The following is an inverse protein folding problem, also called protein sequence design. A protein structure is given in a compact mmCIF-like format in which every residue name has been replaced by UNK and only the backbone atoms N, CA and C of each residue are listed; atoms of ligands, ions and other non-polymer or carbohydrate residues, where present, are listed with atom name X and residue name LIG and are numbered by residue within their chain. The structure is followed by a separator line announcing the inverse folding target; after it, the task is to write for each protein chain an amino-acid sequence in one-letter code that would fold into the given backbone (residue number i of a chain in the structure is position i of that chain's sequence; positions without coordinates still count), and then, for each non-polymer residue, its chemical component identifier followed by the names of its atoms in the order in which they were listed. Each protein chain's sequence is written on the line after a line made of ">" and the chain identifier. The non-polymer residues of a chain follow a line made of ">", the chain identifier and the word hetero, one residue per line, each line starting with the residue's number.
data_IF_473621078713
#
_entry.id   IF_473621078713
#
_cell.length_a   1.000
_cell.length_b   1.000
_cell.length_c   1.000
_cell.angle_alpha   90.00
_cell.angle_beta   90.00
_cell.angle_gamma   90.00
#
_symmetry.space_group_name_H-M   'P 1'
#
loop_
_entity.id
_entity.type
_entity.pdbx_description
1 polymer ?
#
# COMPACT_ATOMS: atom_id res chain seq x y z
N UNK A 1 25.78 -13.57 31.64
CA UNK A 1 24.38 -14.14 32.62
C UNK A 1 23.65 -14.77 31.42
N UNK A 2 23.89 -15.99 31.79
CA UNK A 2 22.50 -16.68 30.76
C UNK A 2 21.35 -16.89 30.91
N UNK A 3 20.58 -15.91 29.80
CA UNK A 3 19.23 -15.99 29.79
C UNK A 3 18.65 -17.50 29.93
N UNK A 4 17.95 -17.80 30.73
CA UNK A 4 16.89 -18.88 30.80
C UNK A 4 16.10 -18.97 29.30
N UNK A 5 16.53 -19.88 28.52
CA UNK A 5 15.42 -20.20 27.28
C UNK A 5 14.51 -20.85 28.19
N UNK A 6 13.40 -20.37 28.80
CA UNK A 6 11.67 -20.81 28.76
C UNK A 6 11.50 -21.21 27.29
N UNK A 7 10.98 -22.79 26.81
CA UNK A 7 10.38 -23.01 25.80
C UNK A 7 9.12 -22.22 26.22
N UNK A 8 9.33 -20.63 25.46
CA UNK A 8 7.91 -20.30 24.64
C UNK A 8 7.52 -21.08 23.46
N UNK A 9 6.22 -21.58 23.33
CA UNK A 9 5.13 -22.57 22.68
C UNK A 9 5.25 -21.80 21.49
N UNK A 10 6.35 -21.65 20.71
CA UNK A 10 5.51 -21.51 19.12
C UNK A 10 4.98 -21.95 18.20
N UNK A 11 4.10 -21.36 18.08
CA UNK A 11 2.86 -21.57 16.91
C UNK A 11 3.89 -21.92 15.70
N UNK A 12 3.49 -22.53 14.44
CA UNK A 12 3.81 -22.66 13.44
C UNK A 12 2.42 -22.03 12.20
N UNK A 13 3.12 -21.95 10.77
CA UNK A 13 2.01 -21.55 10.21
C UNK A 13 1.46 -23.18 9.39
N UNK A 14 2.15 -24.33 9.60
CA UNK A 14 1.23 -25.65 9.47
C UNK A 14 0.21 -25.49 10.49
N UNK A 15 0.57 -25.23 11.33
CA UNK A 15 -0.26 -25.52 13.00
C UNK A 15 -1.75 -24.64 12.76
N UNK A 16 -1.59 -23.08 12.76
CA UNK A 16 -2.50 -22.31 12.33
C UNK A 16 -3.05 -22.75 10.61
N UNK A 17 -2.57 -22.79 9.98
CA UNK A 17 -3.34 -23.59 8.72
C UNK A 17 -4.09 -24.58 8.73
N UNK A 18 -3.87 -26.01 9.55
CA UNK A 18 -4.61 -26.77 9.91
C UNK A 18 -6.19 -26.41 10.74
N UNK A 19 -5.59 -25.50 11.99
CA UNK A 19 -6.98 -24.98 12.32
C UNK A 19 -7.76 -23.85 11.54
N UNK A 20 -7.34 -23.41 10.86
CA UNK A 20 -8.04 -22.57 9.57
C UNK A 20 -8.94 -23.38 8.52
N UNK A 21 -8.38 -24.90 7.84
CA UNK A 21 -8.84 -25.79 7.59
C UNK A 21 -9.95 -26.83 8.19
N UNK A 22 -9.99 -26.48 9.44
CA UNK A 22 -11.09 -26.94 10.24
C UNK A 22 -11.61 -26.05 10.74
N UNK A 23 -11.78 -24.99 11.04
CA UNK A 23 -12.61 -23.58 10.82
C UNK A 23 -12.65 -23.34 12.29
N UNK A 24 -11.73 -23.41 13.16
CA UNK A 24 -11.12 -23.45 14.58
C UNK A 24 -10.37 -22.67 14.85
N UNK A 25 -9.79 -21.59 13.66
CA UNK A 25 -8.94 -21.02 14.11
C UNK A 25 -9.32 -19.75 14.74
N UNK A 26 -8.53 -19.22 15.83
CA UNK A 26 -9.48 -17.91 16.66
C UNK A 26 -8.55 -16.70 15.91
N UNK A 27 -9.43 -15.57 14.81
CA UNK A 27 -8.52 -14.64 14.07
C UNK A 27 -9.89 -13.38 14.68
N UNK A 28 -9.02 -12.57 14.80
CA UNK A 28 -8.93 -10.95 15.47
C UNK A 28 -8.93 -9.72 14.03
N UNK A 29 -8.83 -9.27 14.43
CA UNK A 29 -8.71 -7.78 13.95
C UNK A 29 -7.47 -6.66 14.69
N UNK A 30 -6.86 -5.92 14.44
CA UNK A 30 -5.73 -5.34 15.01
C UNK A 30 -6.27 -4.86 16.15
N UNK A 31 -7.46 -3.98 15.80
CA UNK A 31 -8.21 -3.04 16.56
C UNK A 31 -9.05 -4.11 17.35
N UNK A 32 -9.38 -5.34 17.42
CA UNK A 32 -9.65 -6.15 18.46
C UNK A 32 -8.56 -6.47 19.55
N UNK A 33 -7.44 -6.78 18.85
CA UNK A 33 -6.53 -7.53 19.86
C UNK A 33 -5.93 -6.13 20.45
N UNK A 34 -5.85 -4.67 19.66
CA UNK A 34 -5.48 -3.56 20.81
C UNK A 34 -6.42 -3.48 22.20
N UNK A 35 -7.43 -3.75 22.00
CA UNK A 35 -8.63 -3.86 22.62
C UNK A 35 -8.30 -4.95 23.85
N UNK A 36 -8.02 -6.20 23.31
CA UNK A 36 -8.01 -7.05 24.10
C UNK A 36 -6.34 -6.72 25.25
N UNK A 37 -5.68 -6.22 24.39
CA UNK A 37 -4.13 -5.87 25.36
C UNK A 37 -4.41 -5.23 26.56
N UNK A 38 -5.81 -4.47 26.50
CA UNK A 38 -5.99 -3.44 28.00
C UNK A 38 -6.13 -4.48 29.33
N UNK A 39 -6.16 -5.32 28.88
CA UNK A 39 -6.69 -6.94 30.08
C UNK A 39 -6.21 -8.14 30.09
N UNK A 40 -5.56 -8.40 28.72
CA UNK A 40 -4.76 -9.39 28.31
C UNK A 40 -3.31 -9.28 28.26
N UNK A 41 -2.38 -10.32 29.02
CA UNK A 41 -1.23 -9.99 28.56
C UNK A 41 -0.98 -10.12 26.97
N UNK A 42 0.73 -10.20 26.58
CA UNK A 42 0.99 -11.02 25.16
C UNK A 42 1.63 -12.25 25.09
N UNK A 43 1.55 -13.12 26.69
CA UNK A 43 1.44 -14.36 26.60
C UNK A 43 0.20 -15.08 26.51
N UNK A 44 -0.99 -14.27 27.07
CA UNK A 44 -2.47 -14.63 27.06
C UNK A 44 -3.08 -14.28 25.63
N UNK A 45 -2.46 -13.53 24.82
CA UNK A 45 -3.12 -13.16 23.54
C UNK A 45 -2.60 -14.36 22.30
N UNK A 46 -1.05 -14.66 22.70
CA UNK A 46 -0.26 -15.35 22.14
C UNK A 46 -1.11 -17.25 22.03
N UNK A 47 -1.45 -17.21 23.38
CA UNK A 47 -2.17 -18.51 23.47
C UNK A 47 -3.70 -18.88 22.73
N UNK A 48 -4.41 -17.68 22.73
CA UNK A 48 -5.93 -17.58 22.25
C UNK A 48 -5.87 -17.02 20.85
N UNK A 49 -4.72 -16.32 20.45
CA UNK A 49 -5.15 -15.87 19.08
C UNK A 49 -4.18 -16.17 18.24
N UNK A 50 -4.46 -16.95 17.12
CA UNK A 50 -3.96 -17.63 15.37
C UNK A 50 -3.53 -16.65 14.77
N UNK A 51 -4.24 -15.86 14.31
CA UNK A 51 -4.25 -14.39 12.72
C UNK A 51 -4.73 -13.42 13.85
N UNK A 52 -4.12 -12.41 13.33
CA UNK A 52 -4.57 -10.48 13.33
C UNK A 52 -4.75 -10.26 11.47
N UNK A 53 -5.66 -9.88 11.84
CA UNK A 53 -6.17 -9.36 10.46
C UNK A 53 -5.89 -7.63 10.59
N UNK A 54 -4.91 -7.38 9.72
CA UNK A 54 -4.63 -5.92 9.37
C UNK A 54 -5.05 -5.08 7.97
N UNK A 55 -4.89 -4.28 7.94
CA UNK A 55 -5.10 -3.44 6.62
C UNK A 55 -5.21 -1.71 6.57
N UNK A 56 -5.13 -1.46 5.07
CA UNK A 56 -4.64 -0.01 4.82
C UNK A 56 -5.61 0.05 3.62
N UNK A 57 -5.95 1.02 3.57
CA UNK A 57 -6.40 2.03 2.47
C UNK A 57 -6.09 3.43 1.94
N UNK A 58 -5.34 3.40 1.38
CA UNK A 58 -4.66 4.92 0.86
C UNK A 58 -4.12 4.83 -0.20
N UNK A 59 -3.82 6.74 -0.70
CA UNK A 59 -3.03 7.29 -1.90
C UNK A 59 -1.67 6.55 -2.13
N UNK A 60 -1.77 5.46 -3.02
CA UNK A 60 -0.75 4.71 -3.67
C UNK A 60 -0.26 5.17 -5.22
N UNK A 61 0.42 6.08 -5.09
CA UNK A 61 1.03 6.37 -6.56
C UNK A 61 1.94 5.84 -7.19
N UNK A 62 3.06 4.96 -6.32
CA UNK A 62 3.76 3.89 -7.16
C UNK A 62 2.86 2.95 -7.46
N UNK A 63 1.90 2.77 -8.41
CA UNK A 63 1.28 1.83 -8.88
C UNK A 63 1.01 1.93 -9.96
N UNK A 64 0.68 0.50 -10.55
CA UNK A 64 0.86 0.41 -12.52
C UNK A 64 0.27 -0.74 -12.84
N UNK A 65 -0.34 -1.01 -13.78
CA UNK A 65 -0.54 -2.36 -14.31
C UNK A 65 0.30 -2.65 -15.87
N UNK A 66 0.45 -3.84 -16.11
CA UNK A 66 0.97 -4.82 -17.05
C UNK A 66 -0.03 -4.78 -17.93
N UNK A 67 -0.22 -4.90 -19.14
CA UNK A 67 -1.53 -5.02 -19.94
C UNK A 67 -0.70 -6.19 -21.16
N UNK A 68 -1.31 -6.59 -21.66
CA UNK A 68 -1.32 -7.65 -22.93
C UNK A 68 -2.76 -7.71 -23.98
N UNK A 69 -2.20 -7.00 -24.71
CA UNK A 69 -3.37 -6.89 -25.75
C UNK A 69 -3.91 -7.66 -26.92
N UNK A 70 -2.57 -8.64 -26.88
CA UNK A 70 -2.83 -9.16 -28.04
C UNK A 70 -2.39 -9.58 -29.38
N UNK A 71 -2.20 -10.07 -30.71
CA UNK A 71 -1.92 -9.24 -31.62
C UNK A 71 -3.25 -9.34 -32.67
N UNK A 72 -3.01 -8.08 -33.93
CA UNK A 72 -3.80 -7.83 -34.19
C UNK A 72 -3.34 -9.02 -35.80
N UNK A 73 -4.34 -9.06 -36.49
CA UNK A 73 -3.88 -9.21 -37.91
C UNK A 73 -3.92 -8.24 -39.13
N UNK A 74 -3.44 -7.90 -39.87
CA UNK A 74 -1.68 -8.29 -39.67
C UNK A 74 -1.11 -7.97 -38.25
N UNK A 75 0.30 -8.81 -37.84
CA UNK A 75 0.77 -8.11 -36.51
C UNK A 75 0.95 -6.87 -36.64
N UNK A 76 1.13 -6.09 -34.87
CA UNK A 76 1.86 -4.72 -34.90
C UNK A 76 3.10 -4.75 -33.81
N UNK A 77 3.78 -4.51 -34.02
CA UNK A 77 4.91 -4.43 -32.79
C UNK A 77 4.55 -2.96 -31.95
N UNK A 78 3.74 -2.58 -30.94
CA UNK A 78 3.54 -1.25 -30.56
C UNK A 78 4.76 -0.58 -29.67
N UNK A 79 5.26 0.62 -30.55
CA UNK A 79 6.26 1.57 -29.73
C UNK A 79 5.66 2.70 -29.20
N UNK A 80 4.96 3.50 -30.13
CA UNK A 80 3.67 4.42 -29.17
C UNK A 80 2.68 4.24 -28.93
N UNK A 81 2.08 3.81 -27.84
CA UNK A 81 0.69 3.74 -27.05
C UNK A 81 0.16 4.24 -26.52
N UNK A 82 -1.38 4.67 -26.89
CA UNK A 82 -2.17 5.74 -26.07
C UNK A 82 -3.83 5.05 -26.01
N UNK A 83 -3.72 4.46 -24.34
CA UNK A 83 -5.39 4.50 -23.79
C UNK A 83 -6.18 5.81 -23.60
N UNK A 84 -7.20 5.59 -24.15
CA UNK A 84 -8.35 6.90 -24.28
C UNK A 84 -7.17 8.38 -24.48
N UNK A 85 -6.46 7.96 -25.23
CA UNK A 85 -5.72 9.22 -25.51
C UNK A 85 -4.13 9.41 -24.41
N UNK A 86 -4.10 8.91 -23.17
CA UNK A 86 -2.92 8.45 -22.35
C UNK A 86 -2.06 8.08 -22.69
N UNK A 87 -0.58 8.53 -22.75
CA UNK A 87 0.72 8.21 -23.41
C UNK A 87 0.92 6.97 -22.86
N UNK A 88 0.94 5.67 -22.43
CA UNK A 88 1.15 4.80 -21.45
C UNK A 88 2.70 3.79 -22.33
N UNK A 89 3.68 3.11 -21.37
CA UNK A 89 4.95 2.62 -21.87
C UNK A 89 4.76 1.71 -22.62
N UNK A 90 5.68 1.88 -23.72
CA UNK A 90 5.94 0.85 -24.51
C UNK A 90 7.51 0.07 -24.15
N UNK A 91 7.98 -0.38 -24.85
CA UNK A 91 9.50 -1.57 -25.14
C UNK A 91 9.27 -2.54 -24.10
N UNK A 92 7.94 -3.02 -24.07
CA UNK A 92 8.21 -4.39 -23.49
C UNK A 92 7.53 -5.38 -25.00
N UNK A 93 7.97 -5.91 -25.56
CA UNK A 93 8.04 -6.70 -26.24
C UNK A 93 7.35 -6.35 -27.74
N UNK A 94 5.87 -6.72 -27.70
CA UNK A 94 5.01 -6.40 -29.33
C UNK A 94 3.93 -5.49 -29.09
N UNK A 95 3.15 -6.35 -27.83
CA UNK A 95 2.21 -5.79 -27.59
C UNK A 95 1.80 -5.81 -26.18
N UNK A 96 2.25 -5.36 -25.47
CA UNK A 96 2.49 -5.09 -24.19
C UNK A 96 2.73 -3.77 -23.65
N UNK A 97 2.24 -3.40 -22.53
CA UNK A 97 2.48 -1.93 -22.03
C UNK A 97 2.75 -2.09 -20.47
N UNK A 98 3.18 -1.17 -19.56
CA UNK A 98 2.72 -0.41 -18.54
C UNK A 98 2.11 0.69 -18.17
N UNK A 99 0.95 0.69 -17.63
CA UNK A 99 0.43 1.92 -17.57
C UNK A 99 0.98 2.43 -15.90
N UNK A 100 1.38 3.38 -15.46
CA UNK A 100 1.91 4.38 -14.42
C UNK A 100 0.39 4.91 -14.14
N UNK A 101 0.03 4.54 -12.48
CA UNK A 101 -1.06 4.97 -12.00
C UNK A 101 -0.79 7.01 -12.73
N UNK A 102 0.44 7.29 -12.80
CA UNK A 102 0.22 8.98 -12.07
C UNK A 102 0.43 9.30 -13.82
N UNK A 103 0.20 8.21 -14.84
CA UNK A 103 0.21 8.78 -16.29
C UNK A 103 -0.90 9.71 -16.62
N UNK A 104 -0.62 10.63 -17.32
CA UNK A 104 -1.50 11.97 -16.95
C UNK A 104 -1.80 12.42 -18.65
N UNK A 105 -2.75 12.62 -19.10
CA UNK A 105 -3.46 13.13 -20.68
C UNK A 105 -3.41 14.73 -19.94
N UNK A 106 -2.35 15.59 -20.62
CA UNK A 106 -2.43 16.94 -20.86
C UNK A 106 -3.59 17.81 -21.22
N UNK A 107 -3.98 17.34 -21.81
CA UNK A 107 -5.75 17.84 -22.28
C UNK A 107 -6.31 17.64 -21.03
N UNK A 108 -6.91 16.56 -20.37
CA UNK A 108 -7.12 16.11 -19.09
C UNK A 108 -6.62 15.77 -18.28
N UNK A 109 -5.90 16.96 -17.10
CA UNK A 109 -5.12 16.38 -15.98
C UNK A 109 -5.74 15.62 -14.70
N UNK A 110 -7.06 16.07 -14.64
CA UNK A 110 -7.66 15.30 -13.68
C UNK A 110 -7.81 13.71 -14.01
N UNK A 111 -7.89 12.90 -15.60
CA UNK A 111 -8.09 11.79 -15.88
C UNK A 111 -6.84 11.36 -16.56
N UNK A 112 -6.21 9.93 -16.22
CA UNK A 112 -4.39 9.12 -16.24
C UNK A 112 -5.06 8.07 -15.94
N UNK A 113 -3.30 7.28 -15.83
CA UNK A 113 -3.58 5.67 -15.85
C UNK A 113 -3.87 5.15 -14.70
N UNK A 114 -4.48 5.98 -13.32
CA UNK A 114 -5.19 5.61 -12.39
C UNK A 114 -7.02 5.37 -12.88
N UNK A 115 -7.22 6.18 -13.36
CA UNK A 115 -8.29 5.95 -13.65
C UNK A 115 -8.67 4.81 -15.17
N UNK A 116 -7.86 4.78 -15.82
CA UNK A 116 -7.72 3.69 -17.08
C UNK A 116 -7.56 2.31 -15.78
N UNK A 117 -6.54 2.14 -15.51
CA UNK A 117 -7.08 0.96 -13.95
C UNK A 117 -8.34 0.83 -13.73
N UNK A 118 -8.78 1.97 -13.17
CA UNK A 118 -10.13 1.78 -12.14
C UNK A 118 -11.13 1.53 -13.60
N UNK A 119 -11.11 1.61 -15.02
CA UNK A 119 -11.84 1.63 -16.00
C UNK A 119 -12.07 0.25 -16.57
N UNK A 120 -10.87 -0.27 -16.89
CA UNK A 120 -10.78 -1.78 -16.97
C UNK A 120 -11.23 -2.65 -16.05
N UNK A 121 -10.88 -2.43 -14.67
CA UNK A 121 -11.27 -3.29 -13.08
C UNK A 121 -13.00 -3.26 -13.53
N UNK A 122 -13.56 -1.91 -13.61
CA UNK A 122 -15.03 -1.74 -13.97
C UNK A 122 -15.47 -2.64 -15.52
N UNK A 123 -14.77 -2.75 -16.41
CA UNK A 123 -14.95 -3.89 -17.40
C UNK A 123 -15.29 -2.78 -18.60
N UNK A 124 -15.12 -1.27 -18.60
CA UNK A 124 -15.28 -0.46 -19.36
C UNK A 124 -14.61 -0.64 -20.97
N UNK A 125 -15.16 0.32 -21.79
CA UNK A 125 -14.37 0.01 -23.62
C UNK A 125 -13.31 1.14 -23.16
N UNK A 126 -12.29 0.87 -23.52
CA UNK A 126 -11.15 2.05 -23.41
C UNK A 126 -10.59 1.78 -25.28
N UNK A 127 -10.04 3.12 -25.59
CA UNK A 127 -9.61 2.95 -26.84
C UNK A 127 -8.74 3.06 -26.58
N UNK A 128 -7.90 2.15 -27.67
CA UNK A 128 -6.44 1.34 -27.58
C UNK A 128 -5.94 2.60 -29.13
N UNK A 129 -4.65 3.36 -28.91
CA UNK A 129 -4.18 3.48 -30.14
C UNK A 129 -2.68 3.63 -30.46
N UNK A 130 -2.34 2.61 -30.95
CA UNK A 130 -0.82 2.21 -30.84
C UNK A 130 -0.53 2.93 -32.89
N UNK A 131 0.68 3.19 -32.51
CA UNK A 131 2.26 3.27 -34.10
C UNK A 131 3.22 2.13 -33.69
N UNK A 132 3.64 2.09 -34.35
CA UNK A 132 4.90 1.27 -34.66
C UNK A 132 5.64 1.60 -36.06
N UNK A 133 7.04 0.89 -36.41
CA UNK A 133 7.68 1.34 -37.53
C UNK A 133 7.82 0.60 -38.72
N UNK A 134 6.76 -0.53 -38.22
CA UNK A 134 6.70 -1.92 -39.04
C UNK A 134 8.10 -2.62 -39.25
N UNK A 135 8.08 -4.12 -39.56
CA UNK A 135 8.94 -4.84 -39.90
C UNK A 135 8.43 -6.18 -39.91
N UNK A 136 9.20 -6.82 -41.09
CA UNK A 136 8.61 -8.20 -41.87
C UNK A 136 7.68 -9.03 -40.73
N UNK A 137 7.91 -8.99 -39.38
CA UNK A 137 7.47 -10.20 -38.58
C UNK A 137 6.48 -9.59 -38.14
N UNK A 138 6.15 -7.55 -38.14
CA UNK A 138 4.98 -7.15 -37.62
C UNK A 138 4.83 -5.79 -38.75
N UNK A 139 4.23 -6.03 -40.17
CA UNK A 139 4.26 -5.00 -40.99
C UNK A 139 3.17 -3.76 -40.72
N UNK A 140 2.23 -3.94 -39.68
CA UNK A 140 0.99 -3.27 -39.39
C UNK A 140 1.76 -1.67 -38.90
N UNK A 141 1.33 -0.66 -39.36
CA UNK A 141 2.28 0.46 -38.71
C UNK A 141 1.13 1.30 -37.41
N UNK A 142 -0.42 0.87 -37.76
CA UNK A 142 -0.76 1.87 -36.50
C UNK A 142 -1.96 0.94 -36.47
N UNK A 143 -2.18 0.81 -35.21
CA UNK A 143 -4.21 0.41 -34.96
C UNK A 143 -4.75 1.43 -34.47
N UNK A 144 -5.86 0.96 -34.74
CA UNK A 144 -6.88 2.01 -33.27
C UNK A 144 -8.05 0.87 -32.90
N UNK A 145 -8.03 0.45 -31.66
CA UNK A 145 -9.59 -0.64 -31.51
C UNK A 145 -9.88 -0.38 -30.31
N UNK A 146 -11.14 -0.87 -29.91
CA UNK A 146 -11.41 -1.29 -28.88
C UNK A 146 -11.03 -2.21 -27.55
N UNK A 147 -10.49 -2.05 -26.14
CA UNK A 147 -10.03 -2.70 -25.37
C UNK A 147 -11.18 -2.75 -24.11
N UNK A 148 -11.25 -4.30 -23.44
CA UNK A 148 -11.36 -3.84 -21.94
C UNK A 148 -11.02 -5.41 -21.48
N UNK A 149 -11.47 -5.47 -20.06
CA UNK A 149 -10.66 -6.78 -19.21
C UNK A 149 -11.34 -8.28 -19.71
N UNK A 150 -11.95 -8.44 -20.89
CA UNK A 150 -12.60 -9.57 -20.99
C UNK A 150 -11.73 -9.68 -22.26
N UNK A 151 -11.29 -8.88 -23.43
CA UNK A 151 -10.70 -9.27 -24.83
C UNK A 151 -9.62 -9.06 -24.63
N UNK A 152 -8.64 -8.40 -23.33
CA UNK A 152 -7.17 -8.25 -23.50
C UNK A 152 -6.86 -9.93 -23.11
N UNK A 153 -5.49 -10.73 -23.06
CA UNK A 153 -4.94 -11.78 -22.49
C UNK A 153 -4.56 -11.55 -21.20
N UNK A 154 -4.04 -10.23 -21.16
CA UNK A 154 -2.98 -10.40 -19.25
C UNK A 154 -3.47 -8.45 -18.70
N UNK A 155 -3.67 -9.20 -17.89
CA UNK A 155 -4.45 -6.92 -16.56
C UNK A 155 -3.14 -7.76 -15.36
N UNK A 156 -1.92 -7.41 -14.89
CA UNK A 156 -1.32 -7.67 -13.67
C UNK A 156 -1.44 -6.18 -12.99
N UNK A 157 -1.67 -5.97 -12.05
CA UNK A 157 -1.65 -5.14 -11.06
C UNK A 157 -0.27 -4.86 -10.54
N UNK A 158 1.00 -3.96 -10.73
CA UNK A 158 1.97 -4.11 -10.23
C UNK A 158 2.03 -3.25 -9.26
N UNK A 159 2.15 -3.13 -8.05
CA UNK A 159 2.77 -1.96 -7.17
C UNK A 159 4.46 -1.82 -6.50
N UNK A 160 5.07 -1.56 -7.54
CA UNK A 160 6.84 -1.54 -6.73
C UNK A 160 6.64 -0.90 -5.47
N UNK A 161 5.62 -0.42 -5.03
CA UNK A 161 6.03 0.45 -3.40
C UNK A 161 4.41 0.20 -2.78
N UNK A 162 4.19 -0.10 -1.73
CA UNK A 162 2.98 -0.08 -1.31
C UNK A 162 2.93 -0.10 0.79
N UNK A 163 2.04 0.51 1.13
CA UNK A 163 2.00 -0.38 2.47
C UNK A 163 3.16 0.64 3.26
N UNK A 164 3.30 1.51 3.63
CA UNK A 164 4.36 2.52 3.68
C UNK A 164 4.52 2.72 5.17
N UNK A 165 5.48 1.82 5.97
CA UNK A 165 5.65 1.69 7.46
C UNK A 165 5.75 3.14 8.07
N UNK A 166 4.73 3.68 8.82
CA UNK A 166 4.72 5.31 9.40
C UNK A 166 4.78 5.90 8.21
N UNK A 167 4.47 7.30 8.48
CA UNK A 167 4.15 8.46 7.46
C UNK A 167 4.73 9.82 8.07
N UNK A 168 5.14 10.93 7.55
CA UNK A 168 5.00 11.92 8.15
C UNK A 168 3.76 12.83 8.02
N UNK A 169 3.52 13.90 9.34
CA UNK A 169 2.45 14.51 9.23
C UNK A 169 2.96 16.12 8.75
N UNK A 170 2.31 16.55 7.19
CA UNK A 170 2.51 17.51 6.54
C UNK A 170 1.88 18.52 6.87
N UNK A 171 2.45 19.61 7.54
CA UNK A 171 1.70 20.88 7.50
C UNK A 171 2.73 21.87 6.62
N UNK A 172 2.49 23.28 6.69
CA UNK A 172 2.87 24.47 5.79
C UNK A 172 2.97 25.68 7.04
N UNK A 173 3.89 26.16 7.03
CA UNK A 173 3.79 27.24 7.71
C UNK A 173 4.17 28.68 7.25
N UNK A 174 4.51 28.75 5.77
CA UNK A 174 4.36 29.71 5.18
C UNK A 174 3.01 30.36 4.81
N UNK A 175 2.85 31.67 4.10
CA UNK A 175 2.07 32.07 3.59
C UNK A 175 1.40 31.88 2.70
N UNK A 176 1.72 31.22 1.61
CA UNK A 176 1.63 30.33 0.11
C UNK A 176 0.69 29.02 0.59
N UNK A 177 -0.40 28.61 -0.08
CA UNK A 177 -1.12 27.29 -0.06
C UNK A 177 0.24 26.76 -0.65
N UNK A 178 0.56 25.37 -0.56
CA UNK A 178 1.25 24.19 -0.98
C UNK A 178 0.03 22.80 -1.52
N UNK A 179 0.53 22.71 -2.63
CA UNK A 179 -0.02 22.02 -3.63
C UNK A 179 0.77 20.31 -3.32
N UNK A 180 0.50 19.35 -2.41
CA UNK A 180 1.52 18.31 -2.19
C UNK A 180 0.62 16.66 -2.83
N UNK A 181 1.48 16.00 -2.14
CA UNK A 181 0.90 14.41 -2.50
C UNK A 181 0.01 14.03 -1.04
N UNK A 182 0.23 14.82 -0.03
CA UNK A 182 -0.01 14.92 0.89
C UNK A 182 -1.84 15.85 0.95
N UNK A 183 -1.89 16.19 -0.46
CA UNK A 183 -3.55 17.16 -0.47
C UNK A 183 -2.82 18.33 -0.28
N UNK A 184 -3.68 19.52 -0.38
CA UNK A 184 -3.71 20.87 -0.20
C UNK A 184 -3.65 21.39 1.63
N UNK A 185 -2.20 21.74 1.42
CA UNK A 185 -1.59 22.42 2.95
C UNK A 185 -1.72 23.84 2.71
N UNK A 186 -2.65 24.41 3.62
CA UNK A 186 -3.07 25.91 3.70
C UNK A 186 -1.85 27.11 4.68
N UNK A 187 -2.07 28.08 4.09
CA UNK A 187 -1.54 28.97 5.23
C UNK A 187 -1.15 28.58 6.42
N UNK A 188 0.26 28.84 7.37
CA UNK A 188 0.16 29.35 8.54
C UNK A 188 -0.35 28.35 9.26
N UNK A 189 0.11 26.85 8.69
CA UNK A 189 -0.39 25.81 9.96
C UNK A 189 -1.90 26.02 9.72
N UNK A 190 -2.81 26.25 9.06
CA UNK A 190 -3.97 26.02 9.23
C UNK A 190 -4.51 24.54 9.16
N UNK A 191 -4.04 23.36 8.47
CA UNK A 191 -4.51 22.02 9.00
C UNK A 191 -3.27 21.13 8.98
N UNK A 192 -3.01 20.02 8.99
CA UNK A 192 -1.41 18.73 8.90
C UNK A 192 -2.58 17.90 8.07
N UNK A 193 -2.22 17.39 7.01
CA UNK A 193 -2.57 16.16 6.76
C UNK A 193 -1.57 14.60 6.93
N UNK A 194 -2.55 13.86 7.75
CA UNK A 194 -1.33 12.61 7.72
C UNK A 194 -2.06 11.34 6.97
N UNK A 195 -0.67 10.48 7.36
CA UNK A 195 -1.53 8.71 6.66
C UNK A 195 -0.89 8.01 7.36
N UNK A 196 -1.71 7.05 8.15
CA UNK A 196 -1.77 5.66 8.06
C UNK A 196 -2.83 5.87 8.34
N UNK A 197 -3.05 4.28 8.24
CA UNK A 197 -4.50 2.80 8.86
C UNK A 197 -3.64 3.29 10.94
N UNK A 198 -3.22 3.63 11.01
CA UNK A 198 -3.20 3.75 12.43
C UNK A 198 -2.64 2.38 13.13
N UNK A 199 -3.18 2.14 14.45
CA UNK A 199 -3.09 0.55 14.77
C UNK A 199 -3.93 -0.51 13.94
N UNK A 200 -4.57 -0.46 12.87
CA UNK A 200 -4.46 -1.22 11.54
C UNK A 200 -3.69 -1.34 10.37
N UNK A 201 -2.72 -0.69 10.95
CA UNK A 201 -1.80 -0.48 9.73
C UNK A 201 -0.85 -2.21 9.54
N UNK A 202 -0.50 -2.90 8.47
CA UNK A 202 0.01 -4.06 8.86
C UNK A 202 1.48 -3.91 8.97
N UNK A 203 2.37 -2.68 8.11
CA UNK A 203 3.58 -3.05 8.71
C UNK A 203 4.30 -1.92 10.17
N UNK A 204 2.98 -1.50 10.57
CA UNK A 204 3.25 -1.23 12.23
C UNK A 204 2.84 -1.90 13.12
N UNK A 205 2.16 -3.25 12.77
CA UNK A 205 1.61 -4.48 13.41
C UNK A 205 2.56 -5.90 13.57
N UNK A 206 3.46 -5.70 12.18
CA UNK A 206 4.91 -6.21 11.92
C UNK A 206 6.08 -5.67 11.90
N UNK A 207 6.36 -4.68 12.92
CA UNK A 207 7.64 -3.73 12.46
C UNK A 207 8.64 -4.37 11.61
N UNK A 208 9.30 -5.40 11.99
CA UNK A 208 10.41 -5.93 11.64
C UNK A 208 10.16 -6.79 10.53
N UNK A 209 9.03 -7.08 9.99
CA UNK A 209 8.51 -7.67 9.04
C UNK A 209 9.27 -9.15 9.45
N UNK A 210 8.80 -9.88 10.49
CA UNK A 210 9.02 -11.25 10.96
C UNK A 210 8.31 -11.93 9.89
N UNK A 211 6.77 -11.53 9.73
CA UNK A 211 6.06 -12.23 9.17
C UNK A 211 5.47 -12.08 7.28
N UNK A 212 6.16 -10.71 6.91
CA UNK A 212 5.87 -10.30 5.84
C UNK A 212 7.32 -10.20 5.12
N UNK A 213 7.07 -11.57 3.95
CA UNK A 213 8.29 -11.12 3.34
C UNK A 213 8.09 -11.61 1.79
N UNK A 214 8.75 -12.13 1.00
CA UNK A 214 8.34 -12.13 -0.26
C UNK A 214 7.52 -14.02 -0.43
N UNK A 215 6.82 -13.74 -1.00
CA UNK A 215 5.54 -14.83 -1.11
C UNK A 215 4.28 -14.81 -0.29
N UNK A 216 4.75 -13.81 0.42
CA UNK A 216 3.48 -13.15 1.69
C UNK A 216 2.24 -13.11 0.87
N UNK A 217 0.83 -13.99 1.19
CA UNK A 217 -0.41 -14.34 0.64
C UNK A 217 -0.97 -12.96 1.29
N UNK A 218 -1.74 -12.06 0.73
CA UNK A 218 -2.40 -10.86 1.16
C UNK A 218 -3.75 -10.77 0.20
N UNK A 219 -4.71 -9.80 0.86
CA UNK A 219 -5.64 -9.36 0.07
C UNK A 219 -5.36 -8.57 0.02
N UNK A 220 -5.31 -8.26 -1.79
CA UNK A 220 -5.31 -7.41 -2.40
C UNK A 220 -6.12 -6.85 -3.51
N UNK A 221 -7.00 -5.31 -3.25
CA UNK A 221 -8.19 -4.78 -3.96
C UNK A 221 -9.52 -5.76 -4.41
N UNK A 222 -9.62 -6.68 -3.31
CA UNK A 222 -10.75 -7.41 -3.36
C UNK A 222 -10.73 -8.75 -3.64
N UNK A 223 -9.51 -9.17 -3.65
CA UNK A 223 -8.76 -10.51 -4.13
C UNK A 223 -7.39 -10.83 -3.66
N UNK A 224 -7.14 -12.09 -4.02
CA UNK A 224 -5.49 -11.92 -3.35
C UNK A 224 -4.79 -11.69 -4.41
N UNK A 225 -3.71 -11.76 -3.41
CA UNK A 225 -2.33 -10.94 -3.86
C UNK A 225 -1.04 -11.63 -3.29
N UNK A 226 0.25 -11.03 -3.65
CA UNK A 226 1.28 -11.33 -3.56
C UNK A 226 2.20 -10.28 -3.33
N UNK A 227 2.60 -10.56 -1.83
CA UNK A 227 3.97 -9.85 -1.62
C UNK A 227 5.47 -10.34 -2.76
N UNK A 228 5.82 -9.38 -3.32
CA UNK A 228 6.78 -10.05 -4.47
C UNK A 228 8.22 -9.60 -4.31
N UNK A 229 8.52 -8.39 -3.50
CA UNK A 229 9.62 -7.66 -2.86
C UNK A 229 9.02 -6.90 -1.41
N UNK A 230 11.00 -6.08 -1.41
CA UNK A 230 10.49 -5.14 -0.51
C UNK A 230 10.31 -3.58 -0.66
N UNK A 231 9.70 -3.51 -2.19
CA UNK A 231 9.59 -2.36 -2.35
C UNK A 231 10.58 -1.02 -2.36
N UNK A 232 10.36 -0.17 -3.31
CA UNK A 232 11.63 0.49 -3.99
C UNK A 232 11.90 2.11 -3.14
N UNK A 233 11.39 1.90 -1.91
CA UNK A 233 11.95 2.90 -1.14
C UNK A 233 12.02 1.94 0.72
N UNK A 234 12.03 0.71 0.14
CA UNK A 234 12.19 0.19 1.80
C UNK A 234 13.38 0.90 2.63
N UNK A 235 13.61 1.20 3.88
CA UNK A 235 14.92 1.58 4.36
C UNK A 235 14.39 1.31 5.89
N UNK A 236 14.78 0.74 6.49
CA UNK A 236 15.63 0.31 7.84
C UNK A 236 16.17 1.03 8.49
N UNK A 237 16.72 1.91 8.13
CA UNK A 237 17.59 2.99 8.86
C UNK A 237 17.04 4.27 9.73
N UNK A 238 15.99 4.19 10.25
CA UNK A 238 14.83 5.23 10.14
C UNK A 238 14.95 4.94 12.05
N UNK A 239 14.63 6.24 12.72
CA UNK A 239 14.96 6.46 14.20
C UNK A 239 13.37 5.25 14.65
N UNK A 240 13.65 4.87 15.82
CA UNK A 240 12.71 4.35 16.28
C UNK A 240 12.34 4.54 17.70
N UNK A 241 10.48 4.65 18.02
CA UNK A 241 10.50 4.73 19.40
C UNK A 241 10.51 3.64 20.38
N UNK A 242 9.86 3.79 21.61
CA UNK A 242 10.73 2.76 22.61
C UNK A 242 9.78 1.60 22.31
N UNK A 243 9.21 1.29 21.23
CA UNK A 243 8.06 0.52 21.00
C UNK A 243 8.12 -0.46 20.13
N UNK A 244 9.90 -0.27 19.23
CA UNK A 244 10.05 -0.39 18.13
C UNK A 244 9.76 -0.12 17.05
N UNK A 245 9.04 1.45 16.81
CA UNK A 245 8.19 1.82 15.42
C UNK A 245 8.57 3.22 15.01
N UNK A 246 8.90 2.56 14.02
CA UNK A 246 9.91 4.19 13.18
C UNK A 246 9.28 5.14 13.24
N UNK A 247 9.49 6.42 13.64
CA UNK A 247 8.99 7.47 13.77
C UNK A 247 8.85 8.88 12.64
N UNK A 248 9.37 8.10 11.51
CA UNK A 248 9.25 8.53 10.60
C UNK A 248 8.79 7.34 8.61
N UNK A 249 8.57 7.94 7.85
CA UNK A 249 8.73 7.07 6.46
C UNK A 249 9.73 6.12 6.74
N UNK A 250 9.16 4.91 6.63
CA UNK A 250 10.22 3.70 6.86
C UNK A 250 10.54 2.32 5.96
N UNK A 251 10.12 1.20 5.95
CA UNK A 251 10.19 0.25 5.09
C UNK A 251 8.74 0.24 4.25
N UNK A 252 8.48 -0.16 3.27
CA UNK A 252 7.66 -0.37 2.24
C UNK A 252 7.31 -1.74 1.73
N UNK A 253 6.56 -2.25 1.07
CA UNK A 253 6.54 -3.76 -0.06
C UNK A 253 6.02 -3.60 -1.24
N UNK A 254 6.57 -4.40 -1.85
CA UNK A 254 6.20 -4.68 -3.13
C UNK A 254 5.41 -5.43 -3.61
N UNK A 255 4.11 -5.49 -4.77
CA UNK A 255 3.01 -6.27 -4.47
C UNK A 255 2.56 -6.34 -5.77
N UNK A 256 1.49 -7.80 -6.04
CA UNK A 256 1.24 -7.99 -7.42
C UNK A 256 -0.10 -8.58 -6.90
N UNK A 257 -0.94 -8.19 -8.15
CA UNK A 257 -2.19 -9.35 -8.35
C UNK A 257 -3.20 -9.44 -9.61
N UNK A 258 -3.65 -10.19 -9.69
CA UNK A 258 -4.96 -10.37 -11.10
C UNK A 258 -5.72 -9.12 -11.21
N UNK A 259 -5.36 -8.01 -12.02
CA UNK A 259 -6.62 -7.10 -12.38
C UNK A 259 -7.61 -7.39 -12.81
N UNK A 260 -7.93 -8.18 -13.32
CA UNK A 260 -8.73 -8.54 -14.25
C UNK A 260 -10.25 -9.21 -13.35
N UNK A 261 -9.81 -9.48 -11.25
CA UNK A 261 -10.53 -10.12 -10.35
C UNK A 261 -10.90 -8.99 -9.55
N UNK A 262 -10.29 -7.54 -9.52
CA UNK A 262 -10.14 -6.93 -8.60
C UNK A 262 -11.88 -6.00 -8.67
N UNK A 263 -11.96 -5.33 -7.35
CA UNK A 263 -13.25 -4.63 -7.22
C UNK A 263 -12.64 -3.02 -6.96
N UNK A 264 -13.12 -2.44 -7.69
CA UNK A 264 -13.64 -1.01 -7.20
C UNK A 264 -13.53 -0.69 -6.34
N UNK A 265 -14.56 -1.00 -5.69
CA UNK A 265 -14.58 -0.27 -3.55
C UNK A 265 -13.32 -0.55 -3.01
N UNK A 266 -12.32 -1.18 -3.46
CA UNK A 266 -11.00 -1.15 -2.86
C UNK A 266 -10.00 -0.82 -3.80
N UNK A 267 -10.09 -0.59 -4.87
CA UNK A 267 -9.22 -0.02 -5.86
C UNK A 267 -9.87 1.57 -6.85
N UNK A 268 -9.35 2.63 -6.58
CA UNK A 268 -10.06 4.02 -6.72
C UNK A 268 -9.35 4.47 -7.79
N UNK A 269 -9.16 5.24 -8.67
CA UNK A 269 -8.54 6.13 -9.36
C UNK A 269 -9.02 7.64 -8.31
N UNK A 270 -8.02 8.40 -8.45
CA UNK A 270 -8.07 10.01 -7.89
C UNK A 270 -7.29 10.82 -8.33
N UNK A 271 -8.04 12.03 -8.02
CA UNK A 271 -7.03 13.64 -8.49
C UNK A 271 -6.53 14.39 -7.72
N UNK A 272 -5.40 14.48 -7.44
CA UNK A 272 -5.13 15.31 -6.00
C UNK A 272 -4.79 16.55 -6.20
N UNK A 273 -5.62 17.53 -5.82
CA UNK A 273 -5.51 18.94 -6.60
C UNK A 273 -4.37 19.60 -6.79
N UNK A 274 -3.90 20.13 -7.96
CA UNK A 274 -2.76 20.55 -8.53
C UNK A 274 -1.12 19.37 -7.93
N UNK A 275 -1.55 18.51 -7.70
CA UNK A 275 -0.56 17.96 -7.21
C UNK A 275 -0.46 16.34 -8.41
N UNK A 276 -1.50 15.81 -8.99
CA UNK A 276 -2.00 15.10 -9.99
C UNK A 276 -2.54 13.67 -9.67
N UNK A 277 -2.68 12.83 -10.51
CA UNK A 277 -3.48 11.82 -10.03
C UNK A 277 -2.81 10.37 -9.55
N UNK A 278 -3.74 9.76 -8.88
CA UNK A 278 -2.98 8.72 -7.73
C UNK A 278 -4.32 7.72 -8.07
N UNK A 279 -3.85 6.68 -7.60
CA UNK A 279 -4.49 5.42 -7.04
C UNK A 279 -4.64 4.68 -5.68
N UNK A 280 -5.90 4.93 -4.99
CA UNK A 280 -6.05 4.33 -3.96
C UNK A 280 -5.80 3.24 -3.69
N UNK A 281 -5.56 2.09 -3.15
CA UNK A 281 -5.19 0.61 -3.09
C UNK A 281 -5.21 0.05 -2.12
N UNK A 282 -6.69 -1.06 -1.49
CA UNK A 282 -6.45 -1.44 -0.68
C UNK A 282 -5.91 -2.83 -0.20
N UNK A 283 -5.09 -3.21 0.60
CA UNK A 283 -4.29 -4.07 1.10
C UNK A 283 -5.22 -4.54 2.35
N UNK A 284 -5.17 -6.08 2.60
CA UNK A 284 -4.55 -6.97 4.20
C UNK A 284 -4.15 -7.61 3.92
N UNK A 285 -3.63 -7.35 5.33
CA UNK A 285 -2.26 -8.35 5.51
C UNK A 285 -2.12 -9.29 6.81
N UNK A 286 -2.89 -10.74 6.76
CA UNK A 286 -2.97 -11.63 8.08
C UNK A 286 -1.80 -11.51 8.95
N UNK A 287 -1.66 -11.47 10.03
CA UNK A 287 -0.35 -11.18 11.02
C UNK A 287 -0.32 -12.62 11.44
N UNK A 288 0.17 -13.95 11.28
CA UNK A 288 0.16 -15.20 12.45
C UNK A 288 1.02 -14.93 13.59
N UNK A 289 0.24 -15.01 14.50
CA UNK A 289 0.48 -15.30 15.93
C UNK A 289 1.06 -16.02 16.44
N UNK A 290 2.85 -15.97 16.07
CA UNK A 290 4.09 -17.45 16.47
C UNK A 290 4.14 -17.53 17.59
N UNK A 291 4.56 -16.66 18.02
CA UNK A 291 4.54 -16.31 19.65
C UNK A 291 4.64 -14.75 20.84
N UNK A 292 4.95 -14.81 21.44
CA UNK A 292 4.21 -13.76 22.49
C UNK A 292 5.05 -12.38 21.99
N UNK A 293 6.33 -12.37 21.61
CA UNK A 293 6.72 -11.39 20.88
C UNK A 293 5.66 -10.76 19.61
N UNK A 294 5.41 -11.72 18.96
CA UNK A 294 4.61 -11.23 17.92
C UNK A 294 3.04 -10.78 18.21
N UNK A 295 3.06 -11.53 19.39
CA UNK A 295 1.39 -10.93 20.14
C UNK A 295 1.25 -9.52 21.09
N UNK A 296 2.71 -8.94 20.96
CA UNK A 296 3.21 -8.03 21.75
C UNK A 296 3.30 -6.47 20.81
N UNK A 297 3.67 -6.76 19.53
CA UNK A 297 3.39 -6.32 18.60
C UNK A 297 2.07 -5.91 18.16
N UNK A 298 1.06 -6.69 17.62
CA UNK A 298 -0.11 -6.72 17.40
C UNK A 298 -0.98 -5.88 18.36
N UNK A 299 -0.08 -5.56 19.87
CA UNK A 299 -0.91 -5.06 20.71
C UNK A 299 -1.11 -3.75 20.60
N UNK A 300 -0.43 -3.18 19.58
CA UNK A 300 0.13 -1.46 19.71
C UNK A 300 -1.37 -0.89 19.81
N UNK A 301 -1.55 0.13 20.39
CA UNK A 301 -2.17 1.06 20.20
C UNK A 301 -1.71 2.44 19.37
N UNK A 302 -2.73 3.32 19.32
CA UNK A 302 -2.51 4.55 18.24
C UNK A 302 -2.01 5.56 18.91
N UNK A 303 -2.20 5.42 20.15
CA UNK A 303 -1.19 6.25 21.62
C UNK A 303 0.05 6.08 21.34
N UNK A 304 0.67 5.01 21.31
CA UNK A 304 1.83 4.70 21.36
C UNK A 304 2.45 4.61 19.35
N UNK A 305 2.06 4.80 18.45
CA UNK A 305 2.21 4.66 17.24
C UNK A 305 2.87 6.62 17.48
N UNK A 306 4.22 6.97 17.45
CA UNK A 306 4.54 7.86 17.00
C UNK A 306 4.65 8.33 15.53
N UNK A 307 4.75 9.71 15.31
CA UNK A 307 5.09 10.20 14.01
C UNK A 307 5.82 11.75 14.39
N UNK A 308 6.80 12.37 13.07
CA UNK A 308 7.35 13.49 13.23
C UNK A 308 6.42 14.56 11.86
N UNK A 309 6.06 15.36 12.65
CA UNK A 309 4.87 16.46 12.24
C UNK A 309 6.44 17.53 11.33
N UNK A 310 6.23 17.63 9.65
CA UNK A 310 7.28 18.07 8.95
C UNK A 310 6.62 19.73 8.39
N UNK A 311 7.23 20.84 8.29
CA UNK A 311 6.84 21.43 7.17
C UNK A 311 7.31 21.38 5.60
N UNK A 312 5.90 21.39 4.81
CA UNK A 312 6.30 20.48 3.62
C UNK A 312 6.37 22.29 2.74
N UNK A 313 5.87 23.26 3.70
CA UNK A 313 6.08 24.71 2.99
C UNK A 313 7.60 25.11 3.16
N UNK A 314 8.20 25.07 4.17
CA UNK A 314 9.51 25.17 4.31
C UNK A 314 10.32 24.12 4.01
N UNK A 315 11.36 23.98 3.52
CA UNK A 315 12.04 22.94 3.60
C UNK A 315 12.23 21.62 3.99
N UNK A 316 10.80 20.93 4.43
CA UNK A 316 10.97 19.62 5.64
C UNK A 316 11.56 19.83 6.64
N UNK A 317 11.70 21.27 6.89
CA UNK A 317 11.83 21.55 8.94
C UNK A 317 10.65 20.43 9.36
N UNK A 318 11.84 19.91 10.84
CA UNK A 318 10.83 19.14 11.45
C UNK A 318 10.52 20.22 12.35
N UNK A 319 8.89 20.10 13.18
CA UNK A 319 8.19 20.75 13.93
C UNK A 319 7.78 20.47 15.21
N UNK A 320 8.11 18.83 15.02
CA UNK A 320 7.99 18.14 16.62
C UNK A 320 7.42 16.69 16.48
N UNK A 321 6.72 16.21 17.31
CA UNK A 321 6.04 14.44 17.33
C UNK A 321 5.15 14.65 17.62
N UNK A 322 3.93 14.07 17.18
CA UNK A 322 2.73 13.38 17.72
C UNK A 322 2.06 12.13 17.49
N UNK A 323 1.29 11.71 17.96
CA UNK A 323 0.60 10.19 17.86
C UNK A 323 -0.58 10.07 16.99
N UNK A 324 -0.59 8.90 16.75
CA UNK A 324 -2.06 8.39 15.78
C UNK A 324 -3.04 8.79 16.42
N UNK A 325 -3.44 8.80 17.85
CA UNK A 325 -4.54 9.13 18.67
C UNK A 325 -4.94 10.47 18.53
N UNK A 326 -3.72 11.60 18.98
CA UNK A 326 -4.02 12.49 18.34
C UNK A 326 -4.66 12.58 17.40
N UNK A 327 -4.06 12.53 16.19
CA UNK A 327 -4.07 13.12 15.01
C UNK A 327 -5.71 12.70 14.79
N UNK A 328 -5.82 11.22 15.26
CA UNK A 328 -7.61 10.63 14.75
C UNK A 328 -9.00 11.47 15.39
N UNK A 329 -7.61 12.39 17.09
CA UNK A 329 -8.95 13.31 17.44
C UNK A 329 -9.66 14.68 16.63
N UNK A 330 -9.01 14.45 15.52
CA UNK A 330 -9.15 15.81 14.36
C UNK A 330 -8.63 16.95 14.56
N UNK A 331 -7.70 17.42 16.00
CA UNK A 331 -6.71 18.28 16.17
C UNK A 331 -5.51 18.39 16.59
N UNK A 332 -4.01 18.73 16.34
CA UNK A 332 -3.03 18.44 17.09
C UNK A 332 -2.56 20.16 17.57
N UNK A 333 -1.19 20.07 18.42
CA UNK A 333 -0.84 21.30 19.00
C UNK A 333 0.07 21.41 18.39
N UNK A 334 0.59 22.53 17.45
CA UNK A 334 2.24 22.49 16.88
C UNK A 334 2.80 23.94 17.43
N UNK A 335 4.21 24.19 18.22
CA UNK A 335 4.30 25.56 18.27
C UNK A 335 3.42 25.86 19.48
N UNK A 336 2.25 25.82 19.98
CA UNK A 336 1.12 26.59 20.92
C UNK A 336 0.14 26.92 19.74
N UNK A 337 -0.13 26.64 18.83
CA UNK A 337 -1.14 27.06 17.54
C UNK A 337 -2.10 25.34 17.81
N UNK A 338 -3.17 25.29 17.43
CA UNK A 338 -4.23 23.91 17.22
C UNK A 338 -4.47 24.34 16.03
N UNK A 339 -3.80 23.35 15.23
CA UNK A 339 -3.88 22.49 13.80
C UNK A 339 -4.54 21.58 13.72
N UNK A 340 -5.51 22.01 11.86
CA UNK A 340 -6.81 20.64 12.00
C UNK A 340 -5.92 19.54 11.42
N UNK A 341 -6.66 18.27 11.85
CA UNK A 341 -5.77 17.24 11.10
C UNK A 341 -6.68 16.44 9.99
N UNK A 342 -6.15 16.04 9.16
CA UNK A 342 -6.90 15.45 8.38
C UNK A 342 -6.21 14.19 7.16
N UNK A 343 -7.16 12.71 7.44
CA UNK A 343 -6.39 11.92 6.78
C UNK A 343 -6.14 11.64 5.60
N UNK A 344 -4.88 11.21 4.83
CA UNK A 344 -5.10 10.50 3.35
C UNK A 344 -5.68 8.86 3.33
N UNK A 345 -5.61 8.57 4.23
CA UNK A 345 -6.21 6.20 4.46
C UNK A 345 -7.31 7.17 5.06
N UNK A 346 -8.20 5.86 4.51
CA UNK A 346 -9.78 5.75 4.49
C UNK A 346 -9.43 4.71 5.51
N UNK A 347 -9.99 4.81 7.05
CA UNK A 347 -9.76 4.01 8.24
C UNK A 347 -11.29 3.42 8.46
N UNK A 348 -12.10 3.78 7.67
CA UNK A 348 -13.76 3.16 7.19
C UNK A 348 -13.32 2.00 6.35
N UNK A 349 -12.25 1.98 5.11
CA UNK A 349 -12.40 1.25 4.29
C UNK A 349 -11.47 0.51 4.68
N UNK A 350 -10.75 0.61 5.79
CA UNK A 350 -9.28 -0.38 6.57
C UNK A 350 -9.82 -1.43 6.83
N UNK A 351 -11.23 -0.92 8.02
CA UNK A 351 -11.64 -1.57 9.15
C UNK A 351 -12.85 -3.22 7.88
N UNK A 352 -13.23 -2.37 6.87
CA UNK A 352 -14.16 -3.19 6.09
C UNK A 352 -12.87 -4.60 5.10
N UNK A 353 -11.71 -4.17 5.20
CA UNK A 353 -10.63 -4.87 4.31
C UNK A 353 -10.46 -5.63 4.94
N UNK A 354 -10.33 -5.62 6.78
CA UNK A 354 -9.68 -6.46 7.88
C UNK A 354 -10.34 -7.38 7.79
N UNK A 355 -11.98 -6.74 8.08
CA UNK A 355 -13.17 -7.73 8.76
C UNK A 355 -13.48 -8.94 7.19
N UNK A 356 -13.17 -8.15 6.24
CA UNK A 356 -13.70 -9.36 5.25
C UNK A 356 -12.12 -10.37 4.96
N UNK A 357 -10.93 -10.18 5.10
CA UNK A 357 -9.85 -10.76 5.46
C UNK A 357 -10.25 -11.69 6.34
N UNK A 358 -10.55 -11.68 7.67
CA UNK A 358 -10.67 -12.31 8.36
C UNK A 358 -12.11 -12.98 8.30
N UNK A 359 -12.94 -12.73 7.51
CA UNK A 359 -14.37 -13.47 6.85
C UNK A 359 -13.44 -15.05 6.43
N UNK A 360 -13.03 -14.64 5.10
CA UNK A 360 -12.40 -15.18 4.56
C UNK A 360 -10.82 -16.23 5.37
N UNK A 361 -10.48 -15.80 6.11
CA UNK A 361 -9.46 -16.58 6.70
C UNK A 361 -10.56 -17.94 8.03
N UNK A 362 -11.78 -17.17 8.82
CA UNK A 362 -12.34 -18.48 9.11
C UNK A 362 -13.21 -18.90 8.34
N UNK A 363 -13.48 -18.88 7.13
CA UNK A 363 -13.90 -20.13 6.56
C UNK A 363 -13.17 -20.84 5.65
N UNK A 364 -11.85 -20.93 6.12
CA UNK A 364 -10.64 -21.60 5.35
C UNK A 364 -10.37 -21.53 3.60
N UNK A 365 -11.42 -20.52 3.29
CA UNK A 365 -10.99 -19.57 1.72
C UNK A 365 -9.84 -19.06 1.87
N UNK A 366 -8.81 -18.57 2.59
CA UNK A 366 -7.53 -18.15 2.77
C UNK A 366 -6.71 -18.58 3.75
N UNK A 367 -5.61 -19.34 3.10
CA UNK A 367 -4.36 -20.06 3.71
C UNK A 367 -3.38 -18.82 3.65
N UNK A 368 -2.72 -19.15 5.00
CA UNK A 368 -1.39 -18.47 4.73
C UNK A 368 -0.38 -18.94 4.41
N UNK A 369 0.66 -18.11 3.87
CA UNK A 369 2.09 -18.62 3.23
C UNK A 369 2.96 -17.88 4.50
N UNK A 370 4.28 -18.93 4.69
CA UNK A 370 5.11 -18.41 5.20
C UNK A 370 6.27 -17.36 4.14
N UNK A 371 6.71 -17.05 4.54
CA UNK A 371 7.75 -15.76 4.06
C UNK A 371 8.94 -17.03 3.00
N UNK A 372 9.01 -17.00 1.74
CA UNK A 372 9.68 -18.06 0.98
C UNK A 372 11.18 -17.40 1.30
N UNK A 373 11.20 -15.79 1.71
CA UNK A 373 12.54 -14.99 1.98
C UNK A 373 12.00 -13.69 2.71
N UNK A 374 12.87 -13.66 3.89
CA UNK A 374 12.61 -12.77 4.76
C UNK A 374 12.85 -10.71 4.06
N UNK A 375 12.68 -10.13 4.79
CA UNK A 375 12.78 -8.82 3.99
C UNK A 375 14.25 -7.92 4.65
N UNK A 376 15.01 -7.50 3.76
CA UNK A 376 16.63 -7.20 4.08
C UNK A 376 16.58 -6.65 5.84
N UNK A 377 17.33 -7.43 6.68
CA UNK A 377 17.44 -6.39 8.17
C UNK A 377 18.28 -4.87 8.04
N UNK A 378 19.10 -4.61 6.91
CA UNK A 378 19.44 -3.13 6.67
C UNK A 378 18.91 -3.20 4.97
N UNK A 379 18.84 -1.74 5.28
CA UNK A 379 18.32 -1.11 4.03
C UNK A 379 18.38 0.51 3.81
N UNK A 380 19.00 1.07 3.30
CA UNK A 380 19.24 2.62 2.86
C UNK A 380 18.62 2.64 1.23
N UNK A 381 18.37 4.14 1.20
CA UNK A 381 17.92 5.09 0.35
C UNK A 381 19.31 5.29 -0.21
N UNK A 382 19.78 5.38 -1.69
CA UNK A 382 20.53 6.59 -2.22
C UNK A 382 19.93 7.37 -2.60
N UNK A 383 20.83 9.04 -2.44
CA UNK A 383 20.17 10.02 -3.47
C UNK A 383 20.51 10.77 -4.51
N UNK A 384 20.02 10.72 -5.11
CA UNK A 384 19.80 11.26 -7.02
C UNK A 384 20.96 12.35 -6.28
N UNK A 385 21.96 12.56 -7.15
CA UNK A 385 23.04 13.73 -7.27
C UNK A 385 22.78 14.41 -8.95
N UNK A 386 21.96 15.50 -9.27
CA UNK A 386 22.08 16.30 -10.09
C UNK A 386 23.55 16.66 -10.60
N UNK A 387 23.68 16.74 -12.09
CA UNK A 387 25.11 16.86 -12.47
C UNK A 387 25.76 18.08 -12.35
N UNK A 388 24.80 19.29 -12.97
CA UNK A 388 24.35 20.47 -12.03
C UNK A 388 22.91 21.22 -11.94
N UNK A 389 22.90 22.57 -11.41
CA UNK A 389 21.48 22.63 -10.94
C UNK A 389 20.73 23.62 -11.60
#
# INVERSE_FOLDING_TARGET
>A
MKRSLKNDKMKTYAEINEKIKKGTAVVLTAEEVSELSKTLSPKEIAEKVDVVTTATFGAMCSSGAFLNFGHSNPPIRMEKIELNGIRVSGGLAAVDTYVGATDCNPSSPAYGGAHIIEDLVNGKDITLEAWGKGTDCYPRKHIKAIINKNCINEAILYNPRNCYQNYNVATNTTDQIKYTYMGTLLPKMRNASYSSAGELSPLLNDPECRTIGLGTHIFLCGTDGYVTWNGTQFNTSKAVNEHGIPTSNARTIAVVGDLKNMNTQYLRGAYIEKYGITLYVGIGIPIPILDEDLAKRVSIRNEQIETTVVDYGNGNQILGKTNYAALQSGAIEINGHKVRTAPLSSLAKAREIADLLKSWIQKGEFLLTEPVRPMPVQASLNGLKAIED
#
